data_IF_676602242174
#
_entry.id   IF_676602242174
#
_cell.length_a   1.000
_cell.length_b   1.000
_cell.length_c   1.000
_cell.angle_alpha   90.00
_cell.angle_beta   90.00
_cell.angle_gamma   90.00
#
_symmetry.space_group_name_H-M   'P 1'
#
loop_
_entity.id
_entity.type
_entity.pdbx_description
1 polymer ?
#
# COMPACT_ATOMS: atom_id res chain seq x y z
N UNK A 1 15.25 10.39 6.82
CA UNK A 1 15.09 8.79 6.44
C UNK A 1 13.65 9.27 5.64
N UNK A 2 13.55 8.33 4.61
CA UNK A 2 12.76 8.40 3.42
C UNK A 2 12.00 7.24 3.93
N UNK A 3 10.56 7.52 3.07
CA UNK A 3 9.31 6.81 3.32
C UNK A 3 8.32 6.42 1.80
N UNK A 4 8.29 5.60 1.54
CA UNK A 4 7.47 5.24 0.31
C UNK A 4 5.97 5.99 0.78
N UNK A 5 5.07 6.63 0.51
CA UNK A 5 4.09 7.57 0.89
C UNK A 5 2.63 6.83 0.25
N UNK A 6 1.84 6.12 1.25
CA UNK A 6 0.76 5.91 0.07
C UNK A 6 -0.45 6.51 0.56
N UNK A 7 -1.08 7.99 0.14
CA UNK A 7 -1.78 8.52 0.54
C UNK A 7 -3.53 8.13 0.58
N UNK A 8 -3.31 7.34 -0.27
CA UNK A 8 -4.48 6.74 -0.71
C UNK A 8 -6.02 7.79 -0.92
N UNK A 9 -7.05 6.91 -1.75
CA UNK A 9 -7.75 7.75 -2.25
C UNK A 9 -8.54 8.68 -1.45
N UNK A 10 -8.96 8.74 -0.06
CA UNK A 10 -9.37 9.78 1.00
C UNK A 10 -8.66 10.78 1.33
N UNK A 11 -6.99 10.46 1.11
CA UNK A 11 -6.32 11.94 1.60
C UNK A 11 -6.05 12.66 0.37
N UNK A 12 -6.08 12.05 -0.56
CA UNK A 12 -5.63 12.88 -2.17
C UNK A 12 -7.11 13.75 -2.47
N UNK A 13 -8.06 13.16 -2.26
CA UNK A 13 -9.39 14.32 -2.77
C UNK A 13 -10.47 14.68 -1.63
N UNK A 14 -9.91 14.10 -0.52
CA UNK A 14 -10.96 15.23 0.50
C UNK A 14 -10.68 15.60 1.95
N UNK A 15 -9.62 14.51 2.27
CA UNK A 15 -8.87 15.04 3.26
C UNK A 15 -7.71 15.70 3.24
N UNK A 16 -7.57 16.38 2.52
CA UNK A 16 -6.75 17.50 1.86
C UNK A 16 -5.70 17.81 2.75
N UNK A 17 -6.31 18.52 3.28
CA UNK A 17 -5.44 19.05 4.54
C UNK A 17 -4.95 18.26 5.89
N UNK A 18 -5.58 16.84 5.70
CA UNK A 18 -4.34 15.72 6.81
C UNK A 18 -2.97 15.36 5.83
N UNK A 19 -3.30 15.71 4.77
CA UNK A 19 -2.22 15.26 3.80
C UNK A 19 -1.16 16.14 3.95
N UNK A 20 -1.72 17.71 3.84
CA UNK A 20 -0.72 18.34 4.47
C UNK A 20 0.14 18.54 5.59
N UNK A 21 -0.96 18.80 6.84
CA UNK A 21 -0.28 18.51 7.61
C UNK A 21 0.33 17.53 8.61
N UNK A 22 0.22 16.26 7.77
CA UNK A 22 1.06 15.13 7.54
C UNK A 22 2.47 15.27 6.85
N UNK A 23 2.82 15.52 5.69
CA UNK A 23 3.89 16.61 5.30
C UNK A 23 4.74 17.01 5.84
N UNK A 24 3.89 18.24 6.59
CA UNK A 24 4.66 19.10 7.57
C UNK A 24 5.09 18.41 8.73
N UNK A 25 4.52 17.66 9.40
CA UNK A 25 4.77 16.89 11.05
C UNK A 25 5.61 15.57 10.21
N UNK A 26 5.70 15.09 9.14
CA UNK A 26 7.00 14.37 9.00
C UNK A 26 8.55 15.14 8.50
N UNK A 27 8.68 16.67 7.95
CA UNK A 27 9.45 17.04 7.90
C UNK A 27 9.77 17.66 9.18
N UNK A 28 9.01 18.00 10.50
CA UNK A 28 9.09 18.48 11.50
C UNK A 28 10.35 17.16 12.74
N UNK A 29 9.61 15.68 12.15
CA UNK A 29 10.01 14.89 12.60
C UNK A 29 11.28 14.39 11.98
N UNK A 30 11.88 14.94 11.06
CA UNK A 30 13.18 14.83 10.44
C UNK A 30 12.98 13.45 9.38
N UNK A 31 12.06 13.65 9.15
CA UNK A 31 12.01 12.28 7.61
C UNK A 31 10.81 12.70 6.78
N UNK A 32 11.28 11.98 4.92
CA UNK A 32 10.68 12.67 4.40
C UNK A 32 9.36 11.47 4.40
N UNK A 33 8.13 11.89 2.88
CA UNK A 33 7.64 10.94 2.89
C UNK A 33 7.26 11.10 0.86
N UNK A 34 7.63 10.15 0.43
CA UNK A 34 7.69 10.08 -0.93
C UNK A 34 6.81 9.15 -1.53
N UNK A 35 5.99 10.26 -2.04
CA UNK A 35 4.42 9.41 -2.85
C UNK A 35 5.06 8.37 -3.93
N UNK A 36 4.70 7.61 -3.75
CA UNK A 36 4.56 6.13 -4.39
C UNK A 36 4.08 6.59 -5.77
N UNK A 37 4.82 6.30 -7.12
CA UNK A 37 3.69 6.13 -8.64
C UNK A 37 2.87 5.27 -8.62
N UNK A 38 1.59 5.69 -9.82
CA UNK A 38 0.58 4.79 -10.08
C UNK A 38 -0.08 3.74 -8.98
N UNK A 39 -0.16 4.59 -7.57
CA UNK A 39 -0.64 3.65 -6.53
C UNK A 39 -2.26 4.00 -7.57
N UNK A 40 -2.87 2.74 -6.67
CA UNK A 40 -4.43 2.65 -6.68
C UNK A 40 -5.19 2.29 -5.63
N UNK A 41 -6.39 2.48 -5.29
CA UNK A 41 -7.35 2.74 -4.30
C UNK A 41 -7.01 1.26 -3.47
N UNK A 42 -6.92 1.13 -2.42
CA UNK A 42 -6.89 -0.39 -1.59
C UNK A 42 -8.17 -0.72 -1.30
N UNK A 43 -9.20 -0.29 -1.63
CA UNK A 43 -10.48 -0.88 -1.62
C UNK A 43 -11.43 -0.69 -0.37
N UNK A 44 -10.73 0.10 0.23
CA UNK A 44 -11.53 0.20 1.86
C UNK A 44 -11.89 -0.84 2.88
N UNK A 45 -11.78 -1.75 2.02
CA UNK A 45 -12.01 -2.98 3.47
C UNK A 45 -11.49 -4.35 3.12
N UNK A 46 -11.19 -4.77 3.68
CA UNK A 46 -10.51 -6.40 3.52
C UNK A 46 -11.47 -6.88 3.25
N UNK A 47 -11.75 -7.79 2.22
CA UNK A 47 -12.74 -8.88 1.71
C UNK A 47 -12.35 -10.47 2.22
N UNK A 48 -13.43 -10.73 2.57
CA UNK A 48 -12.84 -12.05 3.27
C UNK A 48 -12.85 -13.45 2.57
N UNK A 49 -13.10 -13.07 1.31
CA UNK A 49 -13.17 -14.69 0.03
C UNK A 49 -11.80 -14.05 -0.30
N UNK A 50 -11.55 -15.57 -0.22
CA UNK A 50 -10.05 -15.97 -0.33
C UNK A 50 -9.98 -16.73 -1.89
N UNK A 51 -10.97 -17.14 -3.11
CA UNK A 51 -10.49 -17.40 -4.03
C UNK A 51 -9.96 -16.62 -4.76
N UNK A 52 -10.57 -14.79 -5.13
CA UNK A 52 -10.62 -14.33 -5.80
C UNK A 52 -9.10 -13.48 -5.28
N UNK A 53 -8.03 -12.86 -6.25
CA UNK A 53 -7.46 -11.93 -6.37
C UNK A 53 -7.02 -10.28 -6.50
N UNK A 54 -8.12 -10.14 -7.38
CA UNK A 54 -8.08 -9.04 -8.06
C UNK A 54 -8.53 -7.68 -6.93
N UNK A 55 -9.05 -8.04 -5.74
CA UNK A 55 -8.99 -6.76 -4.70
C UNK A 55 -7.73 -6.76 -4.06
N UNK A 56 -6.54 -7.43 -4.02
CA UNK A 56 -5.76 -7.45 -3.62
C UNK A 56 -4.48 -6.71 -4.23
N UNK A 57 -4.32 -6.87 -5.91
CA UNK A 57 -3.88 -6.59 -6.80
C UNK A 57 -3.06 -5.04 -6.61
N UNK A 58 -3.97 -4.41 -6.20
CA UNK A 58 -3.58 -2.68 -6.10
C UNK A 58 -2.91 -2.35 -4.48
N UNK A 59 -3.00 -3.29 -3.74
CA UNK A 59 -1.97 -3.45 -2.37
C UNK A 59 -0.99 -4.02 -2.60
N UNK A 60 -0.75 -5.23 -3.20
CA UNK A 60 0.41 -5.88 -4.18
C UNK A 60 1.42 -4.70 -4.53
N UNK A 61 0.87 -4.29 -5.69
CA UNK A 61 1.25 -2.48 -6.36
C UNK A 61 2.13 -1.95 -5.22
N UNK A 62 1.18 -1.18 -4.20
CA UNK A 62 2.26 -0.22 -3.68
C UNK A 62 2.92 -1.34 -2.78
N UNK A 63 3.25 -2.41 -2.30
CA UNK A 63 3.74 -3.09 -1.86
C UNK A 63 5.42 -3.68 -2.43
N UNK A 64 5.24 -3.76 -3.36
CA UNK A 64 6.16 -4.19 -4.60
C UNK A 64 6.95 -2.61 -4.80
N UNK A 65 6.13 -1.16 -5.40
CA UNK A 65 7.06 -0.52 -5.19
C UNK A 65 7.72 0.19 -4.51
N UNK A 66 7.21 -0.04 -3.28
CA UNK A 66 8.32 -0.02 -1.96
C UNK A 66 9.24 -0.59 -1.66
N UNK A 67 8.55 -2.03 -1.88
CA UNK A 67 10.26 -2.79 -1.68
C UNK A 67 11.27 -2.74 -3.34
N UNK A 68 10.80 -2.74 -4.05
CA UNK A 68 12.04 -1.65 -5.05
C UNK A 68 12.20 -0.65 -4.78
N UNK A 69 11.77 0.02 -4.64
CA UNK A 69 12.49 1.67 -3.89
C UNK A 69 13.15 1.32 -2.34
N UNK A 70 13.66 0.32 -1.83
CA UNK A 70 13.70 -0.29 -0.60
C UNK A 70 13.79 0.75 0.31
N UNK A 71 11.81 1.28 0.71
CA UNK A 71 11.76 2.01 1.46
C UNK A 71 10.51 1.11 2.43
N UNK A 72 10.45 1.76 3.79
CA UNK A 72 9.08 0.95 4.33
C UNK A 72 8.00 1.71 3.72
N UNK A 73 7.16 0.82 3.37
CA UNK A 73 5.25 2.04 3.36
C UNK A 73 4.55 2.36 4.06
N UNK A 74 4.60 3.53 3.95
CA UNK A 74 3.85 4.54 5.26
C UNK A 74 2.11 5.13 4.81
N UNK A 75 1.48 4.83 5.49
CA UNK A 75 0.09 5.87 5.28
C UNK A 75 -0.24 5.97 6.37
N UNK A 76 -1.52 7.33 6.22
CA UNK A 76 -1.96 8.04 7.38
C UNK A 76 -3.80 7.04 7.68
N UNK A 77 -4.21 6.46 6.73
CA UNK A 77 -5.79 5.67 6.75
C UNK A 77 -5.44 4.56 7.30
N UNK A 78 -6.28 4.79 8.41
CA UNK A 78 -6.29 3.07 9.05
C UNK A 78 -7.32 1.78 7.98
N UNK A 79 -8.01 2.25 7.31
CA UNK A 79 -8.50 1.20 6.17
C UNK A 79 -7.39 1.20 5.13
N UNK A 80 -6.74 1.68 4.63
CA UNK A 80 -5.72 1.67 3.88
C UNK A 80 -4.26 0.71 4.57
N UNK A 81 -4.34 1.37 5.66
CA UNK A 81 -2.85 0.13 6.45
C UNK A 81 -3.61 -1.19 7.04
N UNK A 82 -5.03 -1.12 7.30
CA UNK A 82 -5.46 -2.41 7.44
C UNK A 82 -5.77 -3.21 6.33
N UNK A 83 -5.79 -2.75 5.40
CA UNK A 83 -6.09 -3.14 4.42
C UNK A 83 -4.61 -4.04 3.50
N UNK A 84 -3.89 -3.03 3.35
CA UNK A 84 -2.21 -3.13 3.20
C UNK A 84 -1.35 -3.99 3.60
N UNK A 85 -1.79 -3.93 5.26
CA UNK A 85 -1.44 -4.76 6.04
C UNK A 85 -1.36 -6.23 6.42
N UNK A 86 -3.05 -6.49 5.87
CA UNK A 86 -3.38 -8.22 5.36
C UNK A 86 -3.09 -8.81 4.44
N UNK A 87 -2.97 -7.71 3.20
CA UNK A 87 -2.93 -8.62 2.04
C UNK A 87 -1.24 -9.06 2.04
N UNK A 88 -0.65 -8.04 2.68
CA UNK A 88 1.16 -8.29 2.91
C UNK A 88 1.19 -9.65 3.48
N UNK A 89 0.17 -10.02 4.27
CA UNK A 89 0.20 -11.01 5.08
C UNK A 89 -0.11 -11.75 4.37
N UNK A 90 -1.17 -12.28 3.95
CA UNK A 90 -1.76 -13.17 2.79
C UNK A 90 -0.29 -13.42 2.12
N UNK A 91 0.09 -12.44 1.46
CA UNK A 91 1.17 -13.09 0.35
C UNK A 91 2.33 -13.59 0.96
N UNK A 92 2.89 -13.54 1.93
CA UNK A 92 3.80 -14.81 3.15
C UNK A 92 3.19 -15.49 3.64
N UNK A 93 1.89 -15.53 3.53
CA UNK A 93 1.25 -17.13 4.25
C UNK A 93 0.48 -17.70 3.43
N UNK A 94 -0.20 -17.69 2.91
CA UNK A 94 -0.78 -18.36 1.90
C UNK A 94 -0.18 -18.72 0.16
N UNK A 95 0.31 -19.71 0.08
CA UNK A 95 1.20 -19.87 -1.29
C UNK A 95 0.23 -19.88 -2.75
N UNK A 96 -1.09 -20.13 -2.16
CA UNK A 96 -1.96 -19.93 -3.33
C UNK A 96 -2.18 -18.43 -3.98
N UNK A 97 -2.51 -17.63 -2.96
CA UNK A 97 -2.85 -16.48 -3.13
C UNK A 97 -1.31 -15.98 -3.71
N UNK A 98 -0.06 -16.12 -3.37
CA UNK A 98 1.34 -15.79 -3.34
C UNK A 98 1.35 -15.79 -4.98
N UNK A 99 0.88 -16.92 -5.37
CA UNK A 99 0.95 -17.84 -7.02
C UNK A 99 0.21 -17.37 -7.95
N UNK A 100 -1.27 -17.27 -7.31
CA UNK A 100 -1.87 -16.45 -8.18
C UNK A 100 -1.62 -14.84 -8.91
N UNK A 101 -1.33 -14.38 -7.47
CA UNK A 101 -0.85 -12.62 -7.96
C UNK A 101 0.26 -12.77 -8.51
N UNK A 102 1.16 -13.44 -8.25
CA UNK A 102 2.37 -13.15 -9.19
C UNK A 102 2.28 -13.91 -10.59
N UNK A 103 1.48 -14.79 -10.93
CA UNK A 103 1.24 -15.14 -11.95
C UNK A 103 0.67 -14.21 -12.79
N UNK A 104 -0.06 -13.59 -11.87
CA UNK A 104 -1.44 -12.55 -12.88
C UNK A 104 -0.39 -10.76 -13.50
N UNK A 105 0.29 -10.59 -12.35
CA UNK A 105 1.28 -9.31 -11.95
C UNK A 105 1.95 -9.59 -13.10
N UNK A 106 3.24 -10.70 -13.05
CA UNK A 106 4.41 -11.42 -13.81
C UNK A 106 5.05 -10.54 -13.13
N UNK A 107 5.26 -10.89 -11.84
CA UNK A 107 6.35 -9.95 -10.91
C UNK A 107 7.42 -10.56 -10.72
N UNK A 108 8.48 -10.74 -11.07
CA UNK A 108 9.82 -11.33 -11.02
C UNK A 108 10.50 -11.89 -9.93
N UNK A 109 9.79 -11.32 -8.59
CA UNK A 109 9.64 -11.85 -7.51
C UNK A 109 8.77 -11.75 -6.49
N UNK A 110 7.87 -12.67 -5.22
CA UNK A 110 7.20 -12.28 -4.41
C UNK A 110 7.54 -11.31 -3.52
#
# INVERSE_FOLDING_TARGET
>A
MKYSYFPGCTLKNKAVKLDECARLASTALGFEMEEIPEWQCCGGTYPLAKDEIATKLSSVRALASARDSKQPLLTLCSACHNVIKQVNEDMKTDENIATKVNNYLKLDEP
#
